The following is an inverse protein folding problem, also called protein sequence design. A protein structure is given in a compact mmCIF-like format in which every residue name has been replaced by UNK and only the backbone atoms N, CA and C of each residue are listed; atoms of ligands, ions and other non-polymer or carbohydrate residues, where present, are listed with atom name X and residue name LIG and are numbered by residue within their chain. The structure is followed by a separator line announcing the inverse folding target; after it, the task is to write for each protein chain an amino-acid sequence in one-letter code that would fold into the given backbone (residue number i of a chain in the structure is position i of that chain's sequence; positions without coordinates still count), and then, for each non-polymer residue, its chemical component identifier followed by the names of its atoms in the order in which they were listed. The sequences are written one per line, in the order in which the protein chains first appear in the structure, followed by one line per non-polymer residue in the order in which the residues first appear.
data_IF_001566945068
#
_entry.id   IF_001566945068
#
_cell.length_a   1.000
_cell.length_b   1.000
_cell.length_c   1.000
_cell.angle_alpha   90.00
_cell.angle_beta   90.00
_cell.angle_gamma   90.00
#
_symmetry.space_group_name_H-M   'P 1'
#
loop_
_entity.id
_entity.type
_entity.pdbx_description
1 polymer ?
#
# COMPACT_ATOMS: atom_id res chain seq x y z
N UNK A 1 -68.99 -26.15 -102.80
CA UNK A 1 -68.47 -26.42 -101.14
C UNK A 1 -66.98 -26.93 -101.32
N UNK A 2 -66.27 -27.24 -100.37
CA UNK A 2 -65.08 -27.62 -99.87
C UNK A 2 -63.83 -27.05 -101.08
N UNK A 3 -62.38 -27.14 -100.64
CA UNK A 3 -61.24 -26.91 -100.57
C UNK A 3 -60.28 -26.16 -99.74
N UNK A 4 -59.35 -27.21 -99.02
CA UNK A 4 -58.18 -26.71 -98.53
C UNK A 4 -58.41 -25.57 -97.36
N UNK A 5 -57.99 -27.00 -95.71
CA UNK A 5 -57.68 -26.32 -94.58
C UNK A 5 -56.42 -25.74 -94.22
N UNK A 6 -56.54 -24.68 -94.01
CA UNK A 6 -55.01 -24.35 -93.31
C UNK A 6 -54.48 -25.47 -92.11
N UNK A 7 -53.70 -26.24 -92.58
CA UNK A 7 -53.03 -26.56 -91.55
C UNK A 7 -51.11 -27.07 -91.83
N UNK A 8 -50.46 -25.79 -92.74
CA UNK A 8 -49.52 -26.15 -93.06
C UNK A 8 -48.36 -24.95 -92.36
N UNK A 9 -48.71 -23.92 -91.71
CA UNK A 9 -48.05 -22.85 -90.99
C UNK A 9 -47.26 -22.67 -89.62
N UNK A 10 -47.77 -23.79 -88.71
CA UNK A 10 -47.47 -24.07 -87.30
C UNK A 10 -46.67 -25.55 -86.97
N UNK A 11 -45.49 -25.84 -87.89
CA UNK A 11 -45.03 -26.95 -88.02
C UNK A 11 -43.61 -26.79 -88.24
N UNK A 12 -42.99 -25.76 -88.01
CA UNK A 12 -41.45 -25.07 -88.15
C UNK A 12 -40.56 -24.60 -86.80
N UNK A 13 -40.53 -24.89 -85.66
CA UNK A 13 -40.15 -24.07 -84.26
C UNK A 13 -39.61 -24.84 -83.47
N UNK A 14 -40.39 -26.11 -83.71
CA UNK A 14 -39.67 -27.32 -82.61
C UNK A 14 -38.86 -28.16 -83.17
N UNK A 15 -37.84 -28.21 -83.25
CA UNK A 15 -36.84 -29.41 -84.10
C UNK A 15 -36.48 -30.45 -82.83
N UNK A 16 -37.69 -31.50 -83.68
CA UNK A 16 -37.54 -32.74 -82.51
C UNK A 16 -37.37 -33.39 -83.85
N UNK A 17 -35.54 -33.46 -84.36
CA UNK A 17 -35.78 -34.98 -84.97
C UNK A 17 -35.48 -35.79 -83.88
N UNK A 18 -36.04 -37.35 -84.17
CA UNK A 18 -35.93 -38.42 -83.77
C UNK A 18 -34.57 -39.69 -83.07
N UNK A 19 -34.37 -39.51 -82.25
CA UNK A 19 -33.08 -39.94 -81.99
C UNK A 19 -33.03 -40.92 -80.64
N UNK A 20 -32.93 -42.31 -80.22
CA UNK A 20 -33.05 -43.43 -80.11
C UNK A 20 -32.63 -44.03 -78.26
N UNK A 21 -33.46 -44.38 -78.12
CA UNK A 21 -33.00 -45.57 -76.85
C UNK A 21 -32.66 -45.16 -75.58
N UNK A 22 -33.18 -44.07 -74.72
CA UNK A 22 -32.33 -43.85 -73.31
C UNK A 22 -33.41 -43.50 -72.47
N UNK A 23 -35.38 -43.61 -72.65
CA UNK A 23 -35.90 -43.32 -71.89
C UNK A 23 -35.94 -44.67 -71.14
N UNK A 24 -35.99 -46.05 -71.57
CA UNK A 24 -36.23 -47.13 -70.10
C UNK A 24 -35.51 -47.03 -69.08
N UNK A 25 -34.02 -46.96 -69.50
CA UNK A 25 -32.68 -47.04 -68.79
C UNK A 25 -33.47 -45.35 -67.32
N UNK A 26 -33.97 -44.14 -67.85
CA UNK A 26 -34.27 -43.26 -67.22
C UNK A 26 -35.22 -42.91 -66.10
N UNK A 27 -36.40 -44.16 -66.59
CA UNK A 27 -37.21 -44.37 -65.91
C UNK A 27 -37.01 -45.63 -65.12
N UNK A 28 -36.27 -46.42 -65.17
CA UNK A 28 -36.05 -47.42 -64.16
C UNK A 28 -34.68 -46.73 -62.67
N UNK A 29 -33.91 -45.86 -63.29
CA UNK A 29 -33.41 -44.90 -62.61
C UNK A 29 -34.41 -44.36 -61.66
N UNK A 30 -35.79 -43.61 -62.00
CA UNK A 30 -36.21 -42.29 -61.09
C UNK A 30 -36.93 -43.67 -60.57
N UNK A 31 -37.49 -45.31 -60.83
CA UNK A 31 -38.24 -45.64 -59.94
C UNK A 31 -36.80 -46.09 -58.68
N UNK A 32 -35.88 -46.28 -58.91
CA UNK A 32 -34.84 -46.78 -58.16
C UNK A 32 -34.31 -45.45 -57.25
N UNK A 33 -34.57 -43.92 -57.43
CA UNK A 33 -34.33 -42.96 -56.81
C UNK A 33 -35.73 -42.64 -56.03
N UNK A 34 -36.56 -43.05 -56.92
CA UNK A 34 -37.97 -42.97 -55.76
C UNK A 34 -38.07 -44.08 -54.57
N UNK A 35 -37.36 -45.09 -54.87
CA UNK A 35 -37.66 -45.98 -53.62
C UNK A 35 -36.41 -46.23 -52.44
N UNK A 36 -35.34 -45.34 -52.99
CA UNK A 36 -34.29 -45.08 -52.22
C UNK A 36 -34.60 -43.55 -51.21
N UNK A 37 -35.38 -42.97 -51.62
CA UNK A 37 -36.14 -41.79 -51.44
C UNK A 37 -37.09 -42.38 -50.64
N UNK A 38 -38.13 -43.18 -50.40
CA UNK A 38 -38.69 -43.41 -49.64
C UNK A 38 -38.15 -44.12 -48.65
N UNK A 39 -36.98 -45.15 -48.33
CA UNK A 39 -36.60 -45.70 -47.50
C UNK A 39 -35.74 -44.82 -46.55
N UNK A 40 -35.26 -43.67 -47.05
CA UNK A 40 -34.98 -42.43 -46.72
C UNK A 40 -35.32 -41.80 -45.90
N UNK A 41 -36.56 -41.62 -46.33
CA UNK A 41 -37.85 -40.95 -45.71
C UNK A 41 -38.25 -41.81 -44.15
N UNK A 42 -38.48 -42.92 -45.21
CA UNK A 42 -38.80 -43.97 -43.60
C UNK A 42 -37.88 -43.96 -42.70
N UNK A 43 -36.35 -44.05 -43.01
CA UNK A 43 -35.48 -43.71 -41.90
C UNK A 43 -35.38 -42.53 -41.11
N UNK A 44 -35.84 -41.49 -41.50
CA UNK A 44 -35.49 -40.13 -41.14
C UNK A 44 -36.84 -39.96 -40.08
N UNK A 45 -38.09 -40.42 -40.29
CA UNK A 45 -39.13 -40.55 -39.45
C UNK A 45 -39.04 -41.62 -38.38
N UNK A 46 -38.53 -42.58 -38.46
CA UNK A 46 -38.40 -43.68 -37.33
C UNK A 46 -36.80 -43.45 -36.96
N UNK A 47 -36.34 -42.60 -36.92
CA UNK A 47 -34.75 -42.24 -36.26
C UNK A 47 -35.09 -40.64 -35.45
N UNK A 48 -35.82 -40.03 -36.24
CA UNK A 48 -36.38 -38.47 -35.41
C UNK A 48 -36.59 -38.61 -34.08
N UNK A 49 -37.39 -39.74 -33.92
CA UNK A 49 -38.00 -40.07 -32.40
C UNK A 49 -37.24 -41.26 -31.50
N UNK A 50 -36.45 -41.65 -31.39
CA UNK A 50 -35.69 -42.58 -30.59
C UNK A 50 -35.62 -42.49 -28.91
N UNK A 51 -35.81 -41.40 -28.24
CA UNK A 51 -36.04 -40.79 -26.74
C UNK A 51 -36.89 -41.76 -26.72
N UNK A 52 -36.97 -42.58 -25.39
CA UNK A 52 -37.78 -42.95 -25.02
C UNK A 52 -38.99 -42.25 -23.95
N UNK A 53 -40.01 -42.21 -23.44
CA UNK A 53 -40.85 -41.50 -22.61
C UNK A 53 -40.15 -41.63 -21.65
N UNK A 54 -39.04 -42.91 -20.70
CA UNK A 54 -38.64 -42.31 -19.46
C UNK A 54 -37.06 -41.71 -19.77
N UNK A 55 -36.47 -41.86 -20.94
CA UNK A 55 -35.38 -41.37 -20.76
C UNK A 55 -35.15 -39.53 -21.32
N UNK A 56 -36.30 -39.32 -21.59
CA UNK A 56 -36.91 -37.98 -21.60
C UNK A 56 -37.20 -37.31 -20.69
N UNK A 57 -37.99 -38.28 -19.40
CA UNK A 57 -38.49 -37.65 -17.98
C UNK A 57 -37.03 -37.66 -17.04
N UNK A 58 -36.22 -38.89 -17.64
CA UNK A 58 -35.05 -38.39 -16.97
C UNK A 58 -34.03 -37.16 -17.09
N UNK A 59 -34.55 -36.68 -18.66
CA UNK A 59 -33.38 -35.60 -18.91
C UNK A 59 -34.26 -34.58 -18.28
N UNK A 60 -35.13 -34.06 -18.12
CA UNK A 60 -36.02 -33.01 -17.75
C UNK A 60 -36.08 -33.57 -16.42
N UNK A 61 -36.17 -34.46 -15.68
CA UNK A 61 -35.24 -34.11 -14.12
C UNK A 61 -34.10 -33.35 -14.00
N UNK A 62 -33.10 -33.76 -14.99
CA UNK A 62 -31.63 -33.72 -14.79
C UNK A 62 -31.76 -31.77 -15.09
N UNK A 63 -32.39 -31.64 -16.47
CA UNK A 63 -32.28 -29.79 -16.55
C UNK A 63 -32.72 -29.35 -15.46
N UNK A 64 -34.14 -29.70 -14.39
CA UNK A 64 -34.84 -28.93 -13.46
C UNK A 64 -33.64 -29.14 -12.66
N UNK A 65 -33.64 -29.92 -12.31
CA UNK A 65 -32.18 -29.93 -10.94
C UNK A 65 -30.74 -28.87 -10.70
N UNK A 66 -30.24 -28.90 -12.36
CA UNK A 66 -29.38 -28.34 -12.92
C UNK A 66 -29.66 -26.92 -13.09
N UNK A 67 -31.25 -26.80 -13.13
CA UNK A 67 -31.83 -25.09 -13.63
C UNK A 67 -31.84 -24.45 -11.69
N UNK A 68 -32.29 -25.33 -11.25
CA UNK A 68 -32.30 -24.96 -9.47
C UNK A 68 -31.01 -24.85 -9.12
N UNK A 69 -29.81 -25.50 -9.18
CA UNK A 69 -28.58 -25.44 -8.66
C UNK A 69 -27.93 -24.40 -8.86
N UNK A 70 -27.89 -24.46 -10.57
CA UNK A 70 -27.71 -22.95 -11.24
C UNK A 70 -28.27 -21.21 -10.70
N UNK A 71 -29.32 -21.58 -10.19
CA UNK A 71 -30.48 -20.59 -9.53
C UNK A 71 -29.70 -20.07 -7.90
N UNK A 72 -29.21 -21.07 -7.29
CA UNK A 72 -28.70 -21.17 -5.94
C UNK A 72 -26.82 -20.17 -5.95
N UNK A 73 -26.04 -20.82 -7.41
CA UNK A 73 -25.20 -20.32 -7.61
C UNK A 73 -24.85 -18.88 -7.94
N UNK A 74 -25.79 -18.39 -8.79
CA UNK A 74 -26.23 -17.08 -9.26
C UNK A 74 -26.70 -16.30 -7.80
N UNK A 75 -27.34 -16.40 -6.94
CA UNK A 75 -27.96 -15.91 -5.93
C UNK A 75 -26.69 -15.64 -4.56
N UNK A 76 -25.63 -17.03 -4.57
CA UNK A 76 -24.63 -16.67 -4.05
C UNK A 76 -23.53 -15.96 -4.59
N UNK A 77 -23.55 -16.17 -6.11
CA UNK A 77 -22.37 -14.76 -6.84
C UNK A 77 -23.08 -13.31 -6.61
N UNK A 78 -24.38 -13.15 -6.13
CA UNK A 78 -24.84 -11.98 -6.25
C UNK A 78 -24.47 -11.56 -4.63
N UNK A 79 -24.64 -12.47 -3.68
CA UNK A 79 -24.42 -12.08 -2.20
C UNK A 79 -22.61 -11.86 -2.35
N UNK A 80 -21.96 -12.45 -2.50
CA UNK A 80 -20.69 -12.14 -2.30
C UNK A 80 -19.91 -11.03 -3.00
N UNK A 81 -20.55 -10.56 -4.30
CA UNK A 81 -20.98 -9.29 -5.12
C UNK A 81 -21.00 -7.98 -4.11
N UNK A 82 -22.11 -8.47 -3.48
CA UNK A 82 -22.86 -7.19 -2.82
C UNK A 82 -21.76 -7.26 -1.03
N UNK A 83 -21.00 -7.97 -0.82
CA UNK A 83 -20.01 -8.45 0.49
C UNK A 83 -19.05 -7.37 -0.16
N UNK A 84 -18.08 -7.69 -1.61
CA UNK A 84 -17.00 -7.81 -1.99
C UNK A 84 -17.22 -5.23 -2.38
N UNK A 85 -18.35 -5.23 -2.81
CA UNK A 85 -18.55 -4.22 -2.82
C UNK A 85 -18.81 -3.19 -1.30
N UNK A 86 -19.52 -3.57 -0.33
CA UNK A 86 -19.30 -3.30 1.51
C UNK A 86 -17.99 -3.10 2.02
N UNK A 87 -16.99 -4.26 1.75
CA UNK A 87 -15.62 -4.16 1.93
C UNK A 87 -15.41 -3.14 1.29
N UNK A 88 -15.06 -3.06 -0.40
CA UNK A 88 -14.61 -2.14 -0.63
C UNK A 88 -14.74 -0.57 -0.56
N UNK A 89 -16.16 -0.21 -0.06
CA UNK A 89 -16.71 1.01 0.19
C UNK A 89 -15.57 1.33 1.98
N UNK A 90 -16.09 -0.05 2.59
CA UNK A 90 -15.47 0.48 3.78
C UNK A 90 -13.92 0.80 3.58
N UNK A 91 -13.30 0.08 2.99
CA UNK A 91 -11.91 0.39 2.88
C UNK A 91 -11.66 1.78 2.35
N UNK A 92 -12.57 2.42 1.24
CA UNK A 92 -12.31 3.61 0.89
C UNK A 92 -12.93 4.61 2.13
N UNK A 93 -13.56 4.27 2.81
CA UNK A 93 -13.78 5.35 3.82
C UNK A 93 -13.18 5.26 5.06
N UNK A 94 -12.48 4.09 5.04
CA UNK A 94 -11.17 4.35 6.04
C UNK A 94 -9.48 4.82 5.67
N UNK A 95 -9.58 4.94 4.34
CA UNK A 95 -8.34 5.57 3.90
C UNK A 95 -8.80 7.13 3.23
N UNK A 96 -10.13 7.56 3.57
CA UNK A 96 -10.38 8.79 3.59
C UNK A 96 -10.23 9.56 4.73
N UNK A 97 -9.72 8.72 5.93
CA UNK A 97 -9.45 9.11 7.33
C UNK A 97 -8.14 9.82 7.11
N UNK A 98 -8.41 11.10 7.12
CA UNK A 98 -7.18 12.52 7.17
C UNK A 98 -6.19 11.81 8.37
N UNK A 99 -6.66 10.99 9.39
CA UNK A 99 -5.57 10.92 10.88
C UNK A 99 -4.23 10.11 10.23
N UNK A 100 -4.08 9.25 9.08
CA UNK A 100 -2.92 8.26 8.85
C UNK A 100 -2.12 9.93 8.42
N UNK A 101 -2.46 10.79 6.88
CA UNK A 101 -1.77 11.84 7.02
C UNK A 101 -1.72 12.62 7.98
N UNK A 102 -2.57 12.90 8.92
CA UNK A 102 -2.39 14.11 9.87
C UNK A 102 -1.02 13.78 10.82
N UNK A 103 -1.21 12.76 11.63
CA UNK A 103 0.28 11.42 11.73
C UNK A 103 1.15 11.92 11.41
N UNK A 104 1.42 11.26 10.29
CA UNK A 104 2.66 11.51 9.75
C UNK A 104 2.93 12.94 9.53
N UNK A 105 2.27 14.51 9.50
CA UNK A 105 2.89 15.07 9.30
C UNK A 105 3.13 15.49 10.52
N UNK A 106 2.41 15.26 11.79
CA UNK A 106 2.58 15.65 12.95
C UNK A 106 4.18 14.93 13.57
N UNK A 107 4.72 14.12 13.01
CA UNK A 107 5.60 12.93 13.37
C UNK A 107 6.78 13.98 12.84
N UNK A 108 6.72 14.28 11.23
CA UNK A 108 7.78 14.85 10.64
C UNK A 108 8.08 16.61 11.62
N UNK A 109 6.99 17.16 11.68
CA UNK A 109 7.08 18.88 12.70
C UNK A 109 8.10 18.49 13.64
N UNK A 110 7.79 16.91 14.87
CA UNK A 110 8.33 16.37 15.77
C UNK A 110 9.28 16.22 15.57
N UNK A 111 9.85 15.26 14.55
CA UNK A 111 11.63 15.12 14.40
C UNK A 111 12.19 16.51 13.59
N UNK A 112 11.62 17.19 13.04
CA UNK A 112 12.32 18.39 12.97
C UNK A 112 12.87 19.15 14.10
N UNK A 113 11.48 19.76 15.04
CA UNK A 113 11.84 20.42 16.08
C UNK A 113 12.88 19.28 17.17
N UNK A 114 12.94 18.36 16.92
CA UNK A 114 13.74 17.15 17.97
C UNK A 114 15.18 17.47 17.34
N UNK A 115 15.48 17.58 15.71
CA UNK A 115 16.45 17.83 15.64
C UNK A 115 17.09 19.05 15.32
N UNK A 116 16.29 20.25 15.75
CA UNK A 116 16.47 21.59 15.93
C UNK A 116 16.97 21.94 17.39
N UNK A 117 16.59 21.25 18.42
CA UNK A 117 16.52 21.22 19.96
C UNK A 117 18.17 20.46 20.18
N UNK A 118 18.78 19.21 19.60
CA UNK A 118 19.85 18.75 19.96
C UNK A 118 20.88 19.41 19.18
N UNK A 119 20.92 20.17 18.12
CA UNK A 119 21.75 21.17 17.17
C UNK A 119 22.14 22.06 18.09
N UNK A 120 20.86 22.64 19.42
CA UNK A 120 21.31 23.64 20.09
C UNK A 120 22.11 22.88 21.14
N UNK A 121 21.75 21.74 21.67
CA UNK A 121 22.21 21.30 22.95
C UNK A 121 23.91 20.99 22.59
N UNK A 122 24.28 20.56 21.94
CA UNK A 122 25.98 20.57 21.85
C UNK A 122 26.53 21.95 22.02
N UNK A 123 26.16 23.02 21.01
CA UNK A 123 26.70 24.40 21.67
C UNK A 123 26.72 24.59 23.05
N UNK A 124 25.52 24.32 23.81
CA UNK A 124 24.91 24.66 25.05
C UNK A 124 25.76 23.76 26.22
N UNK A 125 25.93 22.69 25.84
CA UNK A 125 26.53 21.54 26.43
C UNK A 125 28.15 22.36 27.07
N UNK A 126 28.99 22.72 25.52
CA UNK A 126 29.99 23.25 25.94
C UNK A 126 30.49 24.46 26.36
N UNK A 127 29.46 25.63 26.30
CA UNK A 127 29.18 26.66 27.48
C UNK A 127 29.81 26.12 28.65
N UNK A 128 28.60 25.38 28.78
CA UNK A 128 28.52 25.25 30.37
C UNK A 128 29.57 24.71 30.92
N UNK A 129 30.31 23.45 29.65
CA UNK A 129 31.43 23.25 30.45
C UNK A 129 32.54 23.98 30.26
N UNK A 130 32.85 24.85 29.88
CA UNK A 130 33.64 26.23 29.41
C UNK A 130 33.51 26.91 30.74
N UNK A 131 32.79 27.22 30.88
CA UNK A 131 31.77 28.23 32.38
C UNK A 131 32.35 27.23 33.88
N UNK A 132 32.03 26.63 33.69
CA UNK A 132 32.72 25.15 35.06
C UNK A 132 34.02 25.34 35.06
N UNK A 133 35.06 25.38 34.44
CA UNK A 133 36.32 25.42 34.07
C UNK A 133 36.88 26.43 34.40
N UNK A 134 36.38 27.85 34.13
CA UNK A 134 36.57 29.07 34.34
C UNK A 134 36.12 29.41 35.87
N UNK A 135 34.98 28.66 36.25
CA UNK A 135 35.13 28.85 37.89
C UNK A 135 35.90 28.55 39.06
N UNK A 136 36.33 27.18 38.55
CA UNK A 136 37.24 26.57 39.20
C UNK A 136 38.63 27.14 39.14
N UNK A 137 39.05 27.66 37.85
CA UNK A 137 40.20 28.44 37.25
C UNK A 137 40.18 30.29 38.39
N UNK A 138 38.92 30.74 38.64
CA UNK A 138 38.36 32.12 39.16
C UNK A 138 38.57 31.31 40.90
N UNK A 139 38.06 30.13 41.46
CA UNK A 139 37.74 29.66 42.84
C UNK A 139 39.39 29.46 43.45
N UNK A 140 40.60 28.85 42.46
CA UNK A 140 41.81 28.61 42.70
C UNK A 140 42.25 29.65 42.97
N UNK A 141 42.26 30.99 42.25
CA UNK A 141 42.86 31.87 42.49
C UNK A 141 42.44 32.64 43.52
N UNK A 142 40.86 32.17 43.75
CA UNK A 142 40.77 33.32 45.50
C UNK A 142 41.04 32.38 46.23
N UNK A 143 41.41 31.21 46.17
CA UNK A 143 42.03 30.57 47.52
C UNK A 143 43.35 31.06 47.14
N UNK A 144 44.40 31.23 46.60
CA UNK A 144 45.65 31.65 45.87
C UNK A 144 45.68 33.05 46.50
N UNK A 145 45.07 34.11 46.61
CA UNK A 145 44.99 35.53 47.46
C UNK A 145 44.84 35.51 48.79
N UNK A 146 43.73 34.38 48.76
CA UNK A 146 43.50 34.42 50.65
C UNK A 146 44.62 33.91 51.16
N UNK A 147 44.99 32.87 51.08
CA UNK A 147 46.35 32.64 51.58
C UNK A 147 47.21 33.40 51.18
N UNK A 148 47.53 34.15 50.58
CA UNK A 148 48.70 34.81 50.35
C UNK A 148 48.29 36.57 51.31
N UNK A 149 46.86 36.79 51.27
CA UNK A 149 46.71 38.00 52.35
C UNK A 149 46.80 37.31 53.31
N UNK A 150 46.83 35.91 54.00
CA UNK A 150 46.56 35.60 55.29
C UNK A 150 48.10 35.66 56.01
N UNK A 151 49.50 34.87 54.75
CA UNK A 151 50.44 34.89 55.16
C UNK A 151 51.22 36.61 55.08
N UNK A 152 50.66 37.13 54.77
CA UNK A 152 51.40 38.98 54.93
C UNK A 152 50.66 39.49 55.88
N UNK A 153 49.60 39.46 56.55
CA UNK A 153 48.91 39.83 57.83
C UNK A 153 49.71 39.14 59.49
N UNK A 154 50.21 38.12 58.64
CA UNK A 154 50.50 37.06 59.59
C UNK A 154 52.42 37.99 59.89
N UNK A 155 52.71 37.95 59.13
CA UNK A 155 54.11 38.79 58.83
C UNK A 155 54.26 40.05 59.80
N UNK A 156 53.07 40.68 59.40
CA UNK A 156 52.82 42.03 59.99
C UNK A 156 52.76 42.13 61.19
N UNK A 157 52.13 41.24 61.59
CA UNK A 157 51.64 41.22 63.37
C UNK A 157 52.87 40.90 63.82
N UNK A 158 54.05 39.89 63.11
CA UNK A 158 54.95 39.31 63.94
C UNK A 158 55.98 40.49 63.90
N UNK A 159 56.00 41.31 63.17
CA UNK A 159 57.10 42.49 62.81
C UNK A 159 56.67 43.23 63.86
N UNK A 160 55.14 43.88 64.27
CA UNK A 160 54.56 44.76 64.95
C UNK A 160 55.07 44.32 66.97
N UNK A 161 55.23 43.06 66.98
CA UNK A 161 55.36 41.92 68.00
C UNK A 161 56.47 42.48 68.49
N UNK A 162 57.55 42.39 67.57
CA UNK A 162 59.08 42.58 67.33
C UNK A 162 59.17 44.24 67.96
N UNK A 163 59.10 44.92 66.72
CA UNK A 163 58.69 46.51 67.11
C UNK A 163 58.33 46.75 68.60
N UNK A 164 57.40 45.99 69.13
CA UNK A 164 57.07 46.50 70.53
C UNK A 164 58.16 45.94 71.93
N UNK A 165 58.74 44.96 71.26
CA UNK A 165 59.66 44.18 72.46
C UNK A 165 60.49 45.03 72.61
N UNK A 166 61.23 45.99 70.96
CA UNK A 166 62.50 46.76 71.26
C UNK A 166 62.17 48.20 71.91
N UNK A 167 60.87 48.71 71.89
CA UNK A 167 60.65 49.57 72.13
C UNK A 167 60.11 49.72 74.12
N UNK A 168 59.78 48.21 74.18
CA UNK A 168 60.20 48.05 75.92
C UNK A 168 61.19 47.97 76.18
N UNK A 169 62.16 47.08 75.80
CA UNK A 169 63.71 47.06 76.40
C UNK A 169 64.17 48.37 75.99
N UNK A 170 63.79 49.23 75.38
CA UNK A 170 64.26 50.51 75.13
C UNK A 170 64.32 51.18 76.77
N UNK A 171 63.04 51.10 76.59
CA UNK A 171 62.73 52.01 77.80
C UNK A 171 62.83 51.40 78.87
N UNK A 172 62.99 49.67 79.30
CA UNK A 172 63.83 48.91 80.03
C UNK A 172 65.24 49.54 80.67
N UNK A 173 66.19 49.46 79.10
CA UNK A 173 67.51 50.28 79.45
C UNK A 173 67.65 51.74 79.56
N UNK A 174 66.82 52.52 79.58
CA UNK A 174 66.41 54.11 79.99
C UNK A 174 66.50 53.99 81.23
N UNK A 175 65.13 52.92 81.89
CA UNK A 175 64.87 53.44 83.42
C UNK A 175 66.34 52.67 84.10
N UNK A 176 66.80 51.53 83.52
CA UNK A 176 67.95 51.11 84.03
C UNK A 176 68.82 52.16 84.36
N UNK A 177 69.23 52.90 83.51
CA UNK A 177 70.25 53.84 83.59
C UNK A 177 70.14 55.14 84.05
N UNK A 178 68.56 55.45 84.21
CA UNK A 178 68.20 56.68 85.16
C UNK A 178 68.05 55.82 86.58
N UNK A 179 68.47 54.78 86.68
CA UNK A 179 68.25 54.37 88.61
C UNK A 179 70.15 54.61 89.05
N UNK A 180 70.81 53.89 87.64
CA UNK A 180 72.61 54.56 88.05
C UNK A 180 73.30 55.34 88.02
N UNK A 181 72.52 55.87 87.50
CA UNK A 181 73.15 57.39 87.67
C UNK A 181 72.47 59.02 87.94
N UNK A 182 71.87 58.60 88.80
CA UNK A 182 71.09 59.46 89.93
C UNK A 182 71.77 59.38 91.51
#
# INVERSE_FOLDING_TARGET
MNSKTAKDIIIGKWGLKSGSSRSESDLEKYKQENAALRKSMEEVVKGKNKMTDPERNRLLEKILSLEKEKEKHNHLIEEKDKEIQNLKDKLRSKNKNNEVSLLQTQLEEKTKEAERRERLLCPLSEVVSQLKCNSSTVTAKCYEIENRASTSQVSQVSFQETLNFVREFKTYVKDFHDIFVS
#
